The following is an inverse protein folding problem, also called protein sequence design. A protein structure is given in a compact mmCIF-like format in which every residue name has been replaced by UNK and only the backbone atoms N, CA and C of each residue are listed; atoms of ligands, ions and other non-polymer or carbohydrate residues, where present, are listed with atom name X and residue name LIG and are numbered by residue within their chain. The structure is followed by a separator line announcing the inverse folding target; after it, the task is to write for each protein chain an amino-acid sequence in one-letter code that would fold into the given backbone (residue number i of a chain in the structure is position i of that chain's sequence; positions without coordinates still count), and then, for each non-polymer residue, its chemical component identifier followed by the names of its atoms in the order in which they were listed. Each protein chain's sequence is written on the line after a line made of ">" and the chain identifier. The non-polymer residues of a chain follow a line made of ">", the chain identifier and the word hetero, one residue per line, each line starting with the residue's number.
data_IF_224169738959
#
_entry.id   IF_224169738959
#
_cell.length_a   1.000
_cell.length_b   1.000
_cell.length_c   1.000
_cell.angle_alpha   90.00
_cell.angle_beta   90.00
_cell.angle_gamma   90.00
#
_symmetry.space_group_name_H-M   'P 1'
#
loop_
_entity.id
_entity.type
_entity.pdbx_description
1 polymer ?
#
# COMPACT_ATOMS: atom_id res chain seq x y z
N UNK A 1 27.51 -25.50 -11.55
CA UNK A 1 27.30 -24.01 -11.60
C UNK A 1 26.59 -23.57 -12.47
N UNK A 2 25.27 -23.59 -12.16
CA UNK A 2 24.39 -22.73 -13.44
C UNK A 2 23.77 -21.50 -12.77
N UNK A 3 24.86 -20.79 -12.90
CA UNK A 3 24.83 -18.87 -13.17
C UNK A 3 23.40 -18.74 -14.25
N UNK A 4 22.34 -19.19 -14.19
CA UNK A 4 21.40 -18.63 -14.74
C UNK A 4 21.21 -17.36 -14.47
N UNK A 5 21.77 -16.35 -15.05
CA UNK A 5 22.00 -14.48 -14.84
C UNK A 5 20.20 -13.99 -15.34
N UNK A 6 19.55 -14.36 -14.47
CA UNK A 6 18.06 -13.82 -14.25
C UNK A 6 18.41 -12.24 -14.38
N UNK A 7 17.21 -11.69 -15.35
CA UNK A 7 17.48 -9.77 -14.89
C UNK A 7 16.64 -9.53 -13.45
N UNK A 8 17.55 -8.88 -12.60
CA UNK A 8 17.11 -8.76 -11.18
C UNK A 8 16.05 -7.72 -11.40
N UNK A 9 14.71 -7.92 -10.84
CA UNK A 9 13.35 -7.52 -10.64
C UNK A 9 14.04 -5.78 -10.24
N UNK A 10 13.69 -4.71 -11.08
CA UNK A 10 14.13 -3.27 -10.33
C UNK A 10 12.68 -3.06 -9.21
N UNK A 11 13.11 -2.29 -8.55
CA UNK A 11 11.94 -2.07 -7.35
C UNK A 11 11.94 -0.66 -6.67
N UNK A 12 11.33 0.06 -6.65
CA UNK A 12 11.20 1.71 -6.41
C UNK A 12 9.94 1.70 -5.61
N UNK A 13 10.49 2.12 -4.32
CA UNK A 13 9.84 2.47 -2.99
C UNK A 13 9.34 3.80 -2.45
N UNK A 14 8.18 3.79 -2.59
CA UNK A 14 7.25 5.09 -2.23
C UNK A 14 6.87 5.24 -0.90
N UNK A 15 8.08 5.71 0.12
CA UNK A 15 7.30 6.16 1.24
C UNK A 15 8.43 4.81 2.24
N UNK A 16 9.10 5.75 3.26
CA UNK A 16 10.16 5.18 3.99
C UNK A 16 9.68 5.38 5.96
N UNK A 17 8.45 4.84 5.87
CA UNK A 17 8.16 4.79 7.87
C UNK A 17 8.61 3.08 7.56
N UNK A 18 7.56 2.65 8.82
CA UNK A 18 8.20 1.18 9.26
C UNK A 18 8.41 0.42 8.15
N UNK A 19 7.09 -0.04 7.27
CA UNK A 19 7.25 -0.87 6.35
C UNK A 19 8.10 -0.54 5.44
N UNK A 20 8.01 0.71 4.73
CA UNK A 20 9.56 1.18 3.52
C UNK A 20 10.76 0.46 4.20
N UNK A 21 11.41 1.26 5.17
CA UNK A 21 12.49 0.35 5.70
C UNK A 21 12.37 -1.30 5.64
N UNK A 22 11.52 -1.86 6.72
CA UNK A 22 11.39 -3.33 6.60
C UNK A 22 12.00 -3.75 4.75
N UNK A 23 11.01 -3.65 3.96
CA UNK A 23 11.02 -3.32 2.39
C UNK A 23 12.36 -3.39 1.90
N UNK A 24 13.23 -2.55 1.95
CA UNK A 24 14.11 -1.65 1.70
C UNK A 24 15.21 -3.00 2.10
N UNK A 25 15.50 -3.18 3.81
CA UNK A 25 16.54 -3.92 3.95
C UNK A 25 16.02 -5.46 3.32
N UNK A 26 14.71 -6.06 3.40
CA UNK A 26 15.02 -7.35 2.35
C UNK A 26 14.79 -7.13 1.14
N UNK A 27 14.89 -6.20 0.17
CA UNK A 27 15.39 -6.04 -0.69
C UNK A 27 16.71 -6.68 -1.09
N UNK A 28 17.38 -5.68 -0.25
CA UNK A 28 18.91 -5.60 0.02
C UNK A 28 19.44 -6.84 -0.21
N UNK A 29 18.89 -7.63 0.62
CA UNK A 29 19.40 -9.00 1.26
C UNK A 29 18.84 -9.93 -0.07
N UNK A 30 18.15 -9.41 -1.17
CA UNK A 30 18.08 -10.69 -2.38
C UNK A 30 18.37 -10.70 -3.17
N UNK A 31 18.84 -11.29 -3.67
CA UNK A 31 19.73 -11.93 -5.28
C UNK A 31 19.00 -11.51 -6.53
N UNK A 32 17.91 -12.13 -6.53
CA UNK A 32 16.67 -11.57 -7.37
C UNK A 32 16.16 -10.17 -8.11
N UNK A 33 16.34 -9.42 -6.64
CA UNK A 33 15.93 -8.53 -6.45
C UNK A 33 17.05 -7.17 -6.63
N UNK A 34 16.83 -5.94 -7.24
CA UNK A 34 17.37 -4.72 -7.19
C UNK A 34 16.54 -3.59 -6.30
N UNK A 35 17.32 -2.85 -5.41
CA UNK A 35 16.79 -1.35 -5.10
C UNK A 35 17.08 -0.40 -6.26
N UNK A 36 15.99 0.35 -7.02
CA UNK A 36 16.24 1.23 -8.05
C UNK A 36 16.02 2.61 -7.12
N UNK A 37 15.10 2.83 -6.45
CA UNK A 37 14.87 4.26 -5.65
C UNK A 37 13.95 3.71 -4.68
N UNK A 38 14.21 4.72 -3.51
CA UNK A 38 13.85 5.53 -2.66
C UNK A 38 13.24 7.64 -2.56
N UNK A 39 11.83 7.26 -2.56
CA UNK A 39 11.16 8.36 -2.52
C UNK A 39 10.64 8.45 -0.75
N UNK A 40 10.82 9.67 -0.45
CA UNK A 40 9.93 9.63 0.74
C UNK A 40 9.80 11.82 1.05
N UNK A 41 8.38 11.60 1.34
CA UNK A 41 7.65 13.16 1.46
C UNK A 41 8.82 13.89 2.06
N UNK A 42 9.37 13.54 2.86
CA UNK A 42 10.21 14.24 3.50
C UNK A 42 11.72 13.32 3.52
N UNK A 43 12.25 14.00 2.94
CA UNK A 43 14.09 13.58 2.65
C UNK A 43 15.10 13.27 3.52
N UNK A 44 14.70 14.58 4.38
CA UNK A 44 15.55 14.18 6.06
C UNK A 44 15.63 12.76 6.37
N UNK A 45 14.76 12.37 6.26
CA UNK A 45 14.41 10.65 6.67
C UNK A 45 15.50 10.00 6.37
N UNK A 46 15.76 10.19 5.08
CA UNK A 46 16.83 8.95 4.16
C UNK A 46 17.81 9.43 4.33
N UNK A 47 18.54 10.13 4.38
CA UNK A 47 19.46 11.15 4.95
C UNK A 47 20.65 10.18 5.29
N UNK A 48 21.71 10.15 5.51
CA UNK A 48 22.49 9.13 6.09
C UNK A 48 21.68 7.24 6.85
N UNK A 49 20.98 7.09 6.48
CA UNK A 49 20.29 5.98 6.47
C UNK A 49 20.36 5.13 5.41
N UNK A 50 20.10 5.78 4.04
CA UNK A 50 20.32 5.00 2.85
C UNK A 50 21.36 5.73 1.83
N UNK A 51 21.85 5.07 1.33
CA UNK A 51 22.82 5.37 -0.23
C UNK A 51 22.16 6.56 -0.59
N UNK A 52 22.96 7.09 -0.93
CA UNK A 52 22.43 8.66 -1.77
C UNK A 52 21.71 8.03 -3.35
N UNK A 53 22.71 7.02 -3.63
CA UNK A 53 21.96 6.62 -5.58
C UNK A 53 20.99 6.46 -5.54
N UNK A 54 20.34 5.84 -4.27
CA UNK A 54 18.82 5.44 -3.97
C UNK A 54 17.75 6.39 -3.78
N UNK A 55 18.41 7.59 -3.43
CA UNK A 55 17.46 8.59 -2.86
C UNK A 55 16.83 9.25 -4.70
N UNK A 56 15.72 9.43 -4.38
CA UNK A 56 14.73 9.79 -5.38
C UNK A 56 14.20 11.67 -4.58
N UNK A 57 14.71 12.06 -5.53
CA UNK A 57 14.73 13.70 -4.60
C UNK A 57 13.29 14.16 -5.13
N UNK A 58 12.98 13.94 -6.53
CA UNK A 58 11.51 14.02 -6.91
C UNK A 58 11.06 12.79 -7.05
N UNK A 59 9.43 12.67 -7.12
CA UNK A 59 8.66 11.43 -7.07
C UNK A 59 8.65 11.34 -8.89
N UNK A 60 7.89 12.72 -9.66
CA UNK A 60 8.00 13.08 -11.00
C UNK A 60 9.15 12.05 -11.66
N UNK A 61 10.32 12.29 -11.24
CA UNK A 61 11.42 11.47 -11.78
C UNK A 61 11.46 9.97 -11.66
N UNK A 62 10.61 9.55 -11.01
CA UNK A 62 10.84 7.75 -10.83
C UNK A 62 10.93 7.26 -12.27
N UNK A 63 10.16 7.43 -13.15
CA UNK A 63 10.67 6.92 -14.60
C UNK A 63 12.11 6.87 -14.83
N UNK A 64 12.73 7.84 -14.72
CA UNK A 64 14.61 7.88 -14.91
C UNK A 64 14.97 6.54 -14.15
N UNK A 65 15.04 6.55 -13.44
CA UNK A 65 15.06 4.52 -12.70
C UNK A 65 14.88 3.53 -12.55
N UNK A 66 13.69 3.93 -13.90
CA UNK A 66 13.69 2.21 -14.91
C UNK A 66 12.82 1.17 -13.96
N UNK A 67 11.69 1.62 -13.37
CA UNK A 67 11.44 0.28 -12.09
C UNK A 67 10.69 -0.25 -12.94
N UNK A 68 10.66 -2.21 -12.62
CA UNK A 68 10.06 -3.09 -12.81
C UNK A 68 8.80 -3.10 -12.16
N UNK A 69 9.30 -2.92 -10.88
CA UNK A 69 7.66 -2.88 -9.89
C UNK A 69 7.66 -1.39 -9.04
N UNK A 70 6.49 -0.85 -9.02
CA UNK A 70 6.79 0.41 -7.46
C UNK A 70 5.49 0.24 -6.74
N UNK A 71 6.55 -0.31 -5.39
CA UNK A 71 5.68 -0.04 -4.47
C UNK A 71 5.26 0.93 -3.10
N UNK A 72 4.50 1.27 -3.13
CA UNK A 72 3.91 2.77 -2.65
C UNK A 72 3.46 2.56 -0.88
N UNK A 73 3.99 2.40 0.25
CA UNK A 73 3.69 2.38 1.34
C UNK A 73 3.98 3.86 2.40
N UNK A 74 3.38 4.47 1.62
CA UNK A 74 3.44 5.89 1.74
C UNK A 74 2.07 6.31 2.58
N UNK A 75 0.51 6.89 1.93
CA UNK A 75 -0.51 7.57 2.14
C UNK A 75 -1.24 7.38 0.98
N UNK A 76 -2.07 7.06 0.74
CA UNK A 76 -3.30 6.58 -0.39
C UNK A 76 -3.53 8.04 -1.06
N UNK A 77 -3.12 9.69 -0.72
CA UNK A 77 -2.93 10.32 -2.03
C UNK A 77 -1.91 10.19 -2.84
N UNK A 78 -0.75 9.56 -2.65
CA UNK A 78 0.44 8.63 -3.81
C UNK A 78 -0.31 8.48 -5.13
N UNK A 79 -1.35 7.10 -4.67
CA UNK A 79 -2.15 6.27 -4.99
C UNK A 79 -2.92 7.14 -6.42
N UNK A 80 -3.74 8.18 -5.78
CA UNK A 80 -4.46 9.17 -6.32
C UNK A 80 -3.82 10.10 -7.22
N UNK A 81 -2.53 10.51 -6.76
CA UNK A 81 -1.85 11.50 -7.77
C UNK A 81 -0.74 11.03 -8.58
N UNK A 82 -0.64 9.67 -8.60
CA UNK A 82 1.00 9.11 -8.96
C UNK A 82 0.28 7.71 -9.85
N UNK A 83 -0.63 6.96 -9.10
CA UNK A 83 -0.81 5.82 -9.63
C UNK A 83 -1.00 5.54 -10.96
N UNK A 84 -1.68 6.64 -11.88
CA UNK A 84 -2.14 6.39 -13.17
C UNK A 84 -0.67 5.95 -14.10
N UNK A 85 0.27 7.58 -13.61
CA UNK A 85 1.53 7.83 -14.35
C UNK A 85 2.49 6.54 -13.88
N UNK A 86 2.37 5.58 -12.88
CA UNK A 86 3.36 4.66 -12.30
C UNK A 86 3.10 3.86 -13.52
N UNK A 87 1.54 3.18 -13.29
CA UNK A 87 1.11 2.26 -14.51
C UNK A 87 1.53 2.41 -16.13
N UNK A 88 2.16 3.73 -16.34
CA UNK A 88 2.65 4.03 -17.84
C UNK A 88 4.28 3.44 -18.42
N UNK A 89 4.64 2.81 -16.57
CA UNK A 89 5.95 2.79 -16.41
C UNK A 89 6.43 1.22 -16.04
N UNK A 90 5.53 1.02 -15.00
CA UNK A 90 5.95 -0.23 -14.41
C UNK A 90 4.72 -0.81 -13.64
N UNK A 91 5.17 -1.86 -13.21
CA UNK A 91 4.25 -2.60 -12.59
C UNK A 91 3.64 -1.72 -11.18
N UNK A 92 2.36 -1.76 -10.40
CA UNK A 92 2.38 -1.52 -9.50
C UNK A 92 1.22 -1.78 -8.10
N UNK A 93 2.25 -2.13 -7.09
CA UNK A 93 1.92 -2.29 -5.82
C UNK A 93 1.62 -1.52 -4.41
N UNK A 94 0.24 -0.92 -4.17
CA UNK A 94 -0.90 -0.19 -3.40
C UNK A 94 -1.18 -0.68 -2.21
N UNK A 95 0.28 -0.06 -1.24
CA UNK A 95 0.84 -0.42 0.00
C UNK A 95 -0.79 -0.07 0.96
N UNK A 96 -0.88 1.54 0.05
CA UNK A 96 -2.27 1.97 1.28
C UNK A 96 -4.03 2.15 0.43
N UNK A 97 -4.46 0.54 0.58
CA UNK A 97 -5.47 0.06 -0.33
C UNK A 97 -7.47 1.27 0.39
N UNK A 98 -6.80 1.72 0.90
CA UNK A 98 -8.06 2.74 1.56
C UNK A 98 -8.03 3.79 0.09
N UNK A 99 -7.15 4.08 -0.84
CA UNK A 99 -7.12 4.74 -2.38
C UNK A 99 -8.64 4.44 -2.58
N UNK A 100 -8.39 2.93 -2.96
CA UNK A 100 -9.83 2.44 -3.38
C UNK A 100 -10.94 3.03 -2.92
N UNK A 101 -11.06 3.07 -1.69
CA UNK A 101 -12.52 3.24 -1.35
C UNK A 101 -12.94 4.60 -2.40
N UNK A 102 -12.40 5.23 -2.90
CA UNK A 102 -12.34 6.50 -3.78
C UNK A 102 -12.47 6.35 -5.06
N UNK A 103 -14.27 5.75 -5.52
CA UNK A 103 -14.23 5.25 -6.69
C UNK A 103 -13.62 5.79 -7.96
N UNK A 104 -13.99 7.37 -8.07
CA UNK A 104 -13.00 7.83 -9.10
C UNK A 104 -11.97 7.39 -9.52
N UNK A 105 -10.56 7.33 -8.52
CA UNK A 105 -9.38 6.98 -8.07
C UNK A 105 -9.56 4.89 -8.49
N UNK A 106 -10.18 4.75 -7.88
CA UNK A 106 -10.21 3.06 -8.25
C UNK A 106 -10.80 2.76 -9.77
N UNK A 107 -11.61 3.35 -10.60
CA UNK A 107 -12.18 3.45 -12.08
C UNK A 107 -10.81 4.10 -13.04
N UNK A 108 -10.43 5.37 -12.58
CA UNK A 108 -8.98 5.18 -13.26
C UNK A 108 -8.13 4.29 -13.07
N UNK A 109 -7.63 3.94 -12.00
CA UNK A 109 -6.46 2.75 -12.29
C UNK A 109 -7.08 1.46 -12.89
N UNK A 110 -8.36 0.85 -12.46
CA UNK A 110 -8.49 -0.18 -13.44
C UNK A 110 -8.70 -0.16 -14.58
N UNK A 111 -8.95 1.12 -15.16
CA UNK A 111 -9.11 1.32 -16.52
C UNK A 111 -7.86 1.19 -17.08
N UNK A 112 -6.72 2.29 -16.48
CA UNK A 112 -5.59 2.35 -16.73
C UNK A 112 -4.79 0.72 -17.25
N UNK A 113 -4.73 0.11 -15.98
CA UNK A 113 -4.23 -1.34 -16.00
C UNK A 113 -5.40 -2.12 -16.86
N UNK A 114 -6.29 -2.02 -17.36
CA UNK A 114 -6.72 -3.07 -18.04
C UNK A 114 -6.12 -2.52 -19.68
N UNK A 115 -5.95 -1.62 -19.48
CA UNK A 115 -5.69 -0.99 -21.17
C UNK A 115 -4.06 -0.66 -21.55
N UNK A 116 -3.42 -1.42 -20.82
CA UNK A 116 -2.52 -1.11 -20.32
C UNK A 116 -1.55 -2.50 -20.74
N UNK A 117 0.31 -1.95 -20.04
CA UNK A 117 0.95 -3.37 -19.96
C UNK A 117 1.34 -3.64 -18.66
N UNK A 118 0.70 -2.99 -17.66
CA UNK A 118 1.15 -3.23 -16.66
C UNK A 118 0.44 -3.38 -15.09
N UNK A 119 0.48 -4.11 -14.68
CA UNK A 119 -0.47 -4.93 -13.52
C UNK A 119 -0.79 -4.12 -12.47
N UNK A 120 -1.98 -3.61 -11.42
CA UNK A 120 -2.13 -3.40 -10.35
C UNK A 120 -1.78 -4.54 -9.46
N UNK A 121 -1.38 -4.34 -8.25
CA UNK A 121 -1.25 -5.67 -7.13
C UNK A 121 -1.47 -4.82 -5.66
N UNK A 122 -2.60 -5.93 -5.00
CA UNK A 122 -3.07 -5.26 -3.22
C UNK A 122 -2.54 -6.49 -2.67
N UNK A 123 -1.30 -6.22 -1.99
CA UNK A 123 -0.94 -7.16 -0.60
C UNK A 123 -1.91 -7.23 0.07
N UNK A 124 -2.42 -8.41 0.32
CA UNK A 124 -3.13 -8.80 1.37
C UNK A 124 -2.92 -8.71 2.61
N UNK A 125 -2.39 -8.19 3.34
CA UNK A 125 -2.00 -7.40 4.48
C UNK A 125 -2.46 -8.20 5.65
N UNK A 126 -2.88 -7.21 6.67
CA UNK A 126 -3.61 -8.23 7.66
C UNK A 126 -5.28 -8.68 7.42
N UNK A 127 -5.57 -8.62 5.93
CA UNK A 127 -7.13 -9.05 5.52
C UNK A 127 -6.96 -10.88 5.35
N UNK A 128 -6.51 -11.23 6.19
CA UNK A 128 -6.94 -12.71 7.05
C UNK A 128 -8.49 -13.04 6.36
N UNK A 129 -8.29 -14.40 5.29
CA UNK A 129 -9.49 -14.68 5.03
C UNK A 129 -9.98 -13.82 3.33
N UNK A 130 -9.09 -12.76 2.80
CA UNK A 130 -9.77 -12.16 1.68
C UNK A 130 -9.27 -13.46 0.62
N UNK A 131 -8.71 -13.93 0.29
CA UNK A 131 -8.54 -15.30 -0.42
C UNK A 131 -10.30 -16.20 -0.36
N UNK A 132 -11.10 -15.94 0.74
CA UNK A 132 -12.00 -16.96 0.99
C UNK A 132 -13.38 -15.67 0.12
N UNK A 133 -13.06 -14.54 0.71
CA UNK A 133 -14.00 -13.43 -0.12
C UNK A 133 -13.72 -13.21 -1.47
N UNK A 134 -12.79 -13.86 -2.16
CA UNK A 134 -12.73 -13.44 -3.33
C UNK A 134 -13.03 -14.39 -4.02
N UNK A 135 -12.72 -16.03 -3.47
CA UNK A 135 -13.29 -16.91 -4.39
C UNK A 135 -14.61 -17.04 -3.91
N UNK A 136 -15.56 -16.51 -3.29
CA UNK A 136 -17.24 -16.37 -2.96
C UNK A 136 -17.64 -15.46 -3.64
N UNK A 137 -17.15 -14.27 -3.94
CA UNK A 137 -16.90 -13.41 -4.91
C UNK A 137 -17.38 -13.68 -6.46
N UNK A 138 -16.79 -14.67 -6.76
CA UNK A 138 -15.94 -15.52 -8.15
C UNK A 138 -16.81 -16.23 -8.57
N UNK A 139 -17.68 -16.91 -7.27
CA UNK A 139 -18.05 -18.06 -7.56
C UNK A 139 -20.00 -16.99 -7.37
N UNK A 140 -20.03 -15.97 -6.94
CA UNK A 140 -21.62 -15.86 -7.26
C UNK A 140 -22.31 -15.49 -5.88
N UNK A 141 -21.35 -16.67 -4.91
CA UNK A 141 -21.89 -16.70 -2.85
C UNK A 141 -22.17 -16.02 -2.37
N UNK A 142 -21.56 -14.47 -2.50
CA UNK A 142 -20.86 -14.02 -1.52
C UNK A 142 -22.74 -12.97 -1.76
N UNK A 143 -23.25 -13.06 -0.53
CA UNK A 143 -24.32 -12.57 0.41
C UNK A 143 -24.11 -10.99 1.05
N UNK A 144 -22.91 -11.01 1.19
CA UNK A 144 -22.09 -9.38 2.43
C UNK A 144 -21.37 -10.11 3.29
N UNK A 145 -20.44 -8.84 3.35
CA UNK A 145 -19.60 -9.05 4.29
C UNK A 145 -19.56 -8.24 5.66
N UNK A 146 -19.32 -8.86 6.51
CA UNK A 146 -19.41 -7.76 7.89
C UNK A 146 -17.88 -7.91 8.49
N UNK A 147 -17.41 -6.85 8.45
CA UNK A 147 -15.65 -6.37 9.12
C UNK A 147 -16.33 -5.99 10.32
N UNK A 148 -15.89 -6.34 11.79
CA UNK A 148 -15.93 -5.97 13.05
C UNK A 148 -14.49 -6.32 13.35
N UNK A 149 -13.88 -4.62 13.91
CA UNK A 149 -12.74 -4.39 14.55
C UNK A 149 -12.76 -3.95 15.81
N UNK A 150 -12.23 -4.62 16.87
CA UNK A 150 -12.00 -4.40 18.27
C UNK A 150 -10.64 -3.85 18.66
N UNK A 151 -10.45 -2.99 19.45
CA UNK A 151 -9.36 -2.35 20.25
C UNK A 151 -9.31 -1.65 21.69
N UNK A 152 -8.40 -2.09 21.89
CA UNK A 152 -8.32 -1.29 23.76
C UNK A 152 -8.96 0.07 23.72
N UNK A 153 -9.42 0.53 24.53
CA UNK A 153 -10.17 2.12 24.81
C UNK A 153 -9.35 2.99 24.52
N UNK A 154 -8.01 2.92 25.12
CA UNK A 154 -6.81 3.95 24.81
C UNK A 154 -6.07 3.87 24.10
N UNK A 155 -6.40 2.44 22.55
CA UNK A 155 -5.59 2.67 21.81
C UNK A 155 -6.47 4.08 20.25
N UNK A 156 -7.56 4.99 20.66
CA UNK A 156 -7.78 5.58 19.56
C UNK A 156 -7.75 7.12 20.46
N UNK A 157 -7.24 8.11 19.80
CA UNK A 157 -7.71 9.60 19.96
C UNK A 157 -8.71 10.08 19.29
N UNK A 158 -9.98 9.87 19.92
CA UNK A 158 -11.16 10.68 19.90
C UNK A 158 -11.70 12.10 19.79
N UNK A 159 -12.47 12.54 19.21
CA UNK A 159 -13.06 13.92 19.48
C UNK A 159 -14.41 13.38 20.04
N UNK A 160 -15.28 14.62 20.58
CA UNK A 160 -16.55 14.33 20.70
C UNK A 160 -17.58 14.12 19.34
N UNK A 161 -19.02 13.63 19.03
CA UNK A 161 -19.57 12.95 20.98
C UNK A 161 -18.46 11.34 20.73
N UNK A 162 -17.45 11.27 19.95
CA UNK A 162 -17.02 9.59 20.31
C UNK A 162 -16.33 9.31 21.71
N UNK A 163 -15.30 10.44 21.97
CA UNK A 163 -14.61 10.26 22.87
C UNK A 163 -15.58 10.11 24.26
N UNK A 164 -16.42 10.62 24.59
CA UNK A 164 -17.68 10.42 25.90
C UNK A 164 -18.43 8.76 25.54
N UNK A 165 -18.30 8.85 23.96
CA UNK A 165 -18.75 6.48 24.50
C UNK A 165 -18.17 6.05 24.51
N UNK A 166 -16.65 6.20 23.99
CA UNK A 166 -15.45 5.44 24.47
C UNK A 166 -15.23 5.37 25.96
N UNK A 167 -15.63 6.06 26.41
CA UNK A 167 -15.06 6.06 28.26
C UNK A 167 -16.52 5.50 28.98
N UNK A 168 -17.32 5.10 27.99
CA UNK A 168 -18.42 4.28 28.62
C UNK A 168 -17.94 2.76 28.83
N UNK A 169 -16.55 1.99 28.31
CA UNK A 169 -16.46 0.95 28.59
C UNK A 169 -15.43 1.43 29.55
N UNK A 170 -16.17 -0.60 30.37
CA UNK A 170 -16.18 -1.20 31.56
C UNK A 170 -15.46 -2.53 31.34
N UNK A 171 -16.04 -3.12 31.55
CA UNK A 171 -16.64 -4.90 31.55
C UNK A 171 -16.70 -4.90 29.72
N UNK A 172 -17.80 -4.84 28.92
CA UNK A 172 -18.43 -4.79 27.99
C UNK A 172 -18.06 -3.82 26.72
N UNK A 173 -17.79 -4.57 25.60
CA UNK A 173 -17.39 -3.62 24.25
C UNK A 173 -18.40 -2.50 23.81
N UNK A 174 -17.61 -1.37 23.76
CA UNK A 174 -18.87 -0.25 23.20
C UNK A 174 -18.84 0.13 21.72
N UNK A 175 -20.15 -0.06 20.78
CA UNK A 175 -19.84 0.12 19.51
C UNK A 175 -19.56 1.34 19.31
N UNK A 176 -18.17 1.83 18.67
CA UNK A 176 -18.28 3.58 18.41
C UNK A 176 -18.66 3.42 16.70
N UNK A 177 -19.09 2.68 16.28
CA UNK A 177 -19.08 2.91 14.55
C UNK A 177 -20.09 1.40 14.41
N UNK A 178 -20.97 1.50 13.62
CA UNK A 178 -21.53 0.35 13.06
C UNK A 178 -22.27 1.24 11.72
N UNK A 179 -22.10 0.72 10.52
CA UNK A 179 -22.72 1.37 9.39
C UNK A 179 -21.85 0.94 8.31
N UNK A 180 -22.45 1.21 6.84
CA UNK A 180 -21.68 1.28 5.58
C UNK A 180 -19.86 1.99 5.77
N UNK A 181 -18.92 1.85 5.44
CA UNK A 181 -18.11 2.75 5.18
C UNK A 181 -18.33 3.59 3.32
N UNK A 182 -18.70 4.72 3.45
CA UNK A 182 -18.90 5.25 2.61
C UNK A 182 -17.90 6.22 1.68
#
# INVERSE_FOLDING_TARGET
>A
MNSGNGKKRKIGIVGYGHIGQYLVEEILQRNDLELCFIWNRTLEVLRNKVEDKYILESLSSFSERAPDLIVEVAHPSITADYGEVFLDVADYMIGSPTALANLDVENKLRQKASSGTHGIYIPSGALWGGSDIKRMADRGTLKGVKVTMKKHPSCYKLNEPLKSKNGLVNSDAVVLYDGPIS
#
